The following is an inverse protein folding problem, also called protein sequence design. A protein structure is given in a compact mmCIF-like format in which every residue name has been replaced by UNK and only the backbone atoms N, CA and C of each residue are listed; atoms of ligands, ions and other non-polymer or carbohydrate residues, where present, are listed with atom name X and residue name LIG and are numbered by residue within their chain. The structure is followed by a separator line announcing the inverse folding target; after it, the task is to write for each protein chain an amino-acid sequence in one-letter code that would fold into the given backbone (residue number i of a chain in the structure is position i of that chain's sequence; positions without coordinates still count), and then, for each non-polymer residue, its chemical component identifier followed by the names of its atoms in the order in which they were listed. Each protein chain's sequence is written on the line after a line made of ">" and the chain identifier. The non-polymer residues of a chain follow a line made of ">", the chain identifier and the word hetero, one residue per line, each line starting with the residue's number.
data_IF_494262689381
#
_entry.id   IF_494262689381
#
_cell.length_a   1.000
_cell.length_b   1.000
_cell.length_c   1.000
_cell.angle_alpha   90.00
_cell.angle_beta   90.00
_cell.angle_gamma   90.00
#
_symmetry.space_group_name_H-M   'P 1'
#
loop_
_entity.id
_entity.type
_entity.pdbx_description
1 polymer ?
#
# COMPACT_ATOMS: atom_id res chain seq x y z
N UNK A 1 12.92 15.45 3.47
CA UNK A 1 12.65 14.47 2.48
C UNK A 1 11.35 13.55 2.15
N UNK A 2 10.36 13.93 1.44
CA UNK A 2 8.72 13.95 1.42
C UNK A 2 8.97 12.18 1.36
N UNK A 3 8.59 10.82 2.60
CA UNK A 3 8.34 9.67 2.18
C UNK A 3 7.35 9.64 1.48
N UNK A 4 6.84 8.80 0.43
CA UNK A 4 5.65 8.84 -0.33
C UNK A 4 5.47 7.54 0.71
N UNK A 5 5.19 7.63 1.78
CA UNK A 5 4.51 6.45 2.72
C UNK A 5 3.06 6.59 2.59
N UNK A 6 2.94 5.16 2.30
CA UNK A 6 1.02 5.37 2.24
C UNK A 6 0.63 5.32 1.00
N UNK A 7 1.53 5.17 -0.06
CA UNK A 7 0.98 5.27 -1.60
C UNK A 7 1.43 3.91 -2.14
N UNK A 8 0.97 3.03 -2.62
CA UNK A 8 0.69 2.05 -3.67
C UNK A 8 1.55 2.15 -4.77
N UNK A 9 2.71 1.47 -5.07
CA UNK A 9 3.92 2.12 -6.07
C UNK A 9 3.06 1.15 -7.50
N UNK A 10 2.07 0.48 -7.60
CA UNK A 10 1.53 -0.32 -8.69
C UNK A 10 0.64 1.04 -9.11
N UNK A 11 -0.48 1.04 -8.36
CA UNK A 11 -1.51 2.19 -9.14
C UNK A 11 -1.47 3.29 -8.31
N UNK A 12 -0.67 4.23 -7.93
CA UNK A 12 -0.36 5.29 -7.16
C UNK A 12 -1.44 6.36 -6.54
N UNK A 13 -2.21 5.24 -6.00
CA UNK A 13 -3.27 5.62 -5.10
C UNK A 13 -3.26 5.42 -3.38
N UNK A 14 -3.70 6.08 -2.45
CA UNK A 14 -3.38 6.09 -1.37
C UNK A 14 -3.62 4.48 -0.77
N UNK A 15 -2.57 4.43 0.51
CA UNK A 15 -2.74 2.51 0.80
C UNK A 15 -3.11 3.41 2.25
N UNK A 16 -5.04 2.70 2.75
CA UNK A 16 -5.44 3.28 3.69
C UNK A 16 -4.39 2.93 4.84
N UNK A 17 -4.63 3.72 5.87
CA UNK A 17 -3.97 3.71 7.11
C UNK A 17 -3.97 2.40 8.03
N UNK A 18 -5.10 2.23 7.89
CA UNK A 18 -5.35 0.94 8.90
C UNK A 18 -4.71 -0.48 8.18
N UNK A 19 -4.26 -0.57 7.05
CA UNK A 19 -2.89 -1.45 6.02
C UNK A 19 -1.96 -1.14 6.46
N UNK A 20 -1.19 0.57 7.27
CA UNK A 20 -0.22 0.59 7.13
C UNK A 20 0.19 0.37 8.70
N UNK A 21 -1.15 0.70 9.53
CA UNK A 21 -0.91 0.06 11.00
C UNK A 21 -0.54 -0.90 10.79
N UNK A 22 -1.33 -1.97 10.42
CA UNK A 22 -0.85 -3.81 10.33
C UNK A 22 0.00 -4.31 9.60
N UNK A 23 0.47 -3.61 8.55
CA UNK A 23 1.56 -3.92 8.11
C UNK A 23 2.72 -2.62 7.22
N UNK A 24 2.97 -1.81 8.16
CA UNK A 24 3.87 -0.81 7.82
C UNK A 24 4.77 -1.11 6.48
N UNK A 25 5.00 -2.51 6.35
CA UNK A 25 6.11 -2.02 5.02
C UNK A 25 5.30 -2.45 3.60
N UNK A 26 4.10 -2.39 3.70
CA UNK A 26 3.10 -2.41 2.24
C UNK A 26 3.40 -1.47 1.68
N UNK A 27 4.43 -1.74 0.35
CA UNK A 27 4.50 -1.16 -0.55
C UNK A 27 3.07 -1.14 -1.74
N UNK A 28 2.26 -1.82 -1.46
CA UNK A 28 0.96 -1.86 -2.51
C UNK A 28 -0.34 -1.82 -1.72
N UNK A 29 -1.37 -1.35 -2.37
CA UNK A 29 -2.47 -1.12 -1.66
C UNK A 29 -3.42 -2.48 -1.81
N UNK A 30 -4.52 -2.58 -1.09
CA UNK A 30 -5.15 -3.71 -0.08
C UNK A 30 -5.66 -4.76 -1.87
N UNK A 31 -6.45 -4.03 -2.66
CA UNK A 31 -6.61 -4.13 -4.21
C UNK A 31 -5.58 -4.56 -4.96
N UNK A 32 -4.36 -4.25 -5.03
CA UNK A 32 -3.35 -4.66 -5.73
C UNK A 32 -2.44 -5.68 -5.32
N UNK A 33 -2.89 -5.77 -3.98
CA UNK A 33 -2.00 -7.09 -3.15
C UNK A 33 -2.55 -8.14 -2.95
N UNK A 34 -4.01 -8.06 -3.43
CA UNK A 34 -5.32 -9.24 -3.23
C UNK A 34 -4.85 -9.50 -4.96
N UNK A 35 -4.90 -8.96 -6.39
CA UNK A 35 -4.74 -9.16 -7.13
C UNK A 35 -3.16 -10.26 -7.37
N UNK A 36 -2.53 -9.97 -6.45
CA UNK A 36 -1.12 -10.66 -6.47
C UNK A 36 -1.02 -12.47 -5.84
N UNK A 37 -2.37 -12.33 -4.77
CA UNK A 37 -2.33 -13.57 -4.21
C UNK A 37 -3.36 -14.89 -4.92
N UNK A 38 -3.44 -14.75 -6.50
CA UNK A 38 -4.20 -15.91 -7.38
C UNK A 38 -2.52 -16.35 -7.72
#
# INVERSE_FOLDING_TARGET
>A
KKGRYGVCERCNKDIPQARLELVPEARFCIECKKALSK
#
